data_IF_748382952796
#
_entry.id   IF_748382952796
#
_cell.length_a   1.000
_cell.length_b   1.000
_cell.length_c   1.000
_cell.angle_alpha   90.00
_cell.angle_beta   90.00
_cell.angle_gamma   90.00
#
_symmetry.space_group_name_H-M   'P 1'
#
loop_
_entity.id
_entity.type
_entity.pdbx_description
1 polymer ?
#
# COMPACT_ATOMS: atom_id res chain seq x y z
N UNK A 1 27.25 35.64 4.87
CA UNK A 1 26.04 34.97 5.88
C UNK A 1 27.07 34.58 6.41
N UNK A 2 26.31 34.75 8.00
CA UNK A 2 26.50 34.48 9.30
C UNK A 2 25.99 33.15 9.48
N UNK A 3 27.70 32.86 9.96
CA UNK A 3 26.86 31.04 10.47
C UNK A 3 26.23 31.19 11.73
N UNK A 4 25.21 30.55 11.57
CA UNK A 4 24.50 30.52 13.93
C UNK A 4 25.68 29.66 14.29
N UNK A 5 25.82 29.79 15.25
CA UNK A 5 26.57 28.95 16.63
C UNK A 5 25.82 27.60 17.20
N UNK A 6 26.60 26.73 17.32
CA UNK A 6 25.33 25.97 18.20
C UNK A 6 25.04 26.27 19.10
N UNK A 7 25.52 27.46 20.46
CA UNK A 7 25.15 27.82 21.18
C UNK A 7 23.99 28.81 20.95
N UNK A 8 23.82 29.28 19.38
CA UNK A 8 22.93 30.24 19.41
C UNK A 8 21.16 29.56 19.20
N UNK A 9 21.82 28.04 18.70
CA UNK A 9 20.26 27.10 18.53
C UNK A 9 19.70 26.22 19.80
N UNK A 10 21.53 25.82 20.36
CA UNK A 10 20.58 25.15 21.89
C UNK A 10 20.41 25.57 22.38
N UNK A 11 19.43 26.17 23.15
CA UNK A 11 19.41 27.03 25.01
C UNK A 11 19.98 26.41 25.76
N UNK A 12 20.88 26.98 26.54
CA UNK A 12 21.61 27.05 27.43
C UNK A 12 21.80 26.05 29.00
N UNK A 13 20.59 25.44 28.66
CA UNK A 13 20.29 24.08 29.36
C UNK A 13 21.15 22.69 28.75
N UNK A 14 20.79 22.95 27.66
CA UNK A 14 20.17 21.18 27.04
C UNK A 14 21.83 20.82 26.33
N UNK A 15 23.20 22.22 26.32
CA UNK A 15 24.48 21.84 25.47
C UNK A 15 25.19 21.06 26.23
N UNK A 16 25.42 20.27 27.33
CA UNK A 16 26.06 19.70 27.89
C UNK A 16 25.46 17.98 28.02
N UNK A 17 24.05 18.21 28.18
CA UNK A 17 23.56 16.34 28.17
C UNK A 17 23.21 16.19 26.55
N UNK A 18 23.78 17.44 25.75
CA UNK A 18 23.60 16.65 24.26
C UNK A 18 24.92 16.32 23.80
N UNK A 19 26.11 16.84 24.60
CA UNK A 19 27.46 16.67 24.03
C UNK A 19 27.63 15.30 25.16
N UNK A 20 27.33 15.27 25.95
CA UNK A 20 27.50 13.62 26.78
C UNK A 20 26.42 12.85 25.81
N UNK A 21 25.24 13.18 25.53
CA UNK A 21 24.76 11.78 25.03
C UNK A 21 24.99 11.32 23.32
N UNK A 22 25.64 13.17 22.86
CA UNK A 22 26.57 12.71 21.84
C UNK A 22 27.88 11.46 21.83
N UNK A 23 28.23 11.65 22.49
CA UNK A 23 30.01 11.03 22.93
C UNK A 23 29.31 9.45 22.94
N UNK A 24 28.17 9.04 23.41
CA UNK A 24 27.83 7.97 24.33
C UNK A 24 26.98 7.37 23.15
N UNK A 25 26.40 8.04 22.18
CA UNK A 25 25.54 7.38 21.36
C UNK A 25 26.71 7.04 19.86
N UNK A 26 26.15 5.66 19.65
CA UNK A 26 26.96 5.19 18.66
C UNK A 26 26.07 5.84 17.08
N UNK A 27 27.34 5.96 16.41
CA UNK A 27 26.75 6.56 15.16
C UNK A 27 25.79 5.52 14.12
N UNK A 28 24.40 5.91 13.85
CA UNK A 28 24.08 5.29 13.23
C UNK A 28 24.25 4.10 11.95
N UNK A 29 24.04 2.85 12.17
CA UNK A 29 24.31 2.23 11.18
C UNK A 29 24.05 2.69 9.64
N UNK A 30 24.73 2.94 8.40
CA UNK A 30 24.08 2.98 7.08
C UNK A 30 23.16 2.01 6.95
N UNK A 31 22.16 1.81 6.68
CA UNK A 31 21.25 1.11 6.33
C UNK A 31 21.55 0.42 4.86
N UNK A 32 22.02 -0.88 4.73
CA UNK A 32 22.21 -1.73 3.51
C UNK A 32 21.01 -1.50 2.64
N UNK A 33 21.10 -1.72 1.69
CA UNK A 33 19.94 -2.37 0.77
C UNK A 33 19.67 -3.62 1.29
N UNK A 34 17.79 -3.48 1.12
CA UNK A 34 17.06 -4.75 1.91
C UNK A 34 17.69 -6.05 1.15
N UNK A 35 18.37 -7.58 1.38
CA UNK A 35 18.17 -8.63 1.13
C UNK A 35 17.53 -8.84 -0.76
N UNK A 36 18.12 -9.43 -1.47
CA UNK A 36 16.60 -10.26 -2.25
C UNK A 36 15.59 -11.10 -2.14
N UNK A 37 14.37 -10.67 -2.25
CA UNK A 37 13.41 -11.73 -1.52
C UNK A 37 12.10 -11.22 -2.02
N UNK A 38 11.13 -11.79 -1.46
CA UNK A 38 10.07 -11.65 -1.69
C UNK A 38 9.52 -10.76 0.07
N UNK A 39 8.53 -9.83 0.07
CA UNK A 39 8.16 -9.06 1.04
C UNK A 39 6.80 -8.58 0.78
N UNK A 40 5.95 -8.45 2.47
CA UNK A 40 4.69 -8.10 2.77
C UNK A 40 5.07 -6.57 2.80
N UNK A 41 4.39 -5.60 1.90
CA UNK A 41 4.57 -4.45 1.94
C UNK A 41 3.14 -3.84 1.75
N UNK A 42 2.83 -2.51 2.74
CA UNK A 42 2.21 -1.71 2.68
C UNK A 42 2.43 -0.31 1.22
N UNK A 43 2.11 0.31 0.71
CA UNK A 43 2.21 1.70 0.09
C UNK A 43 2.13 2.96 1.40
N UNK A 44 3.02 3.50 1.34
CA UNK A 44 2.74 4.60 2.52
C UNK A 44 2.90 6.02 1.51
N UNK A 45 3.14 6.51 0.20
CA UNK A 45 3.17 7.53 -0.34
C UNK A 45 3.03 7.11 -1.88
N UNK A 46 2.64 7.65 -2.61
CA UNK A 46 2.83 7.79 -4.15
C UNK A 46 3.09 9.61 -4.60
N UNK A 47 4.14 9.54 -4.91
CA UNK A 47 4.70 11.08 -5.76
C UNK A 47 5.26 11.45 -7.01
N UNK A 48 4.34 12.38 -7.39
CA UNK A 48 4.74 12.90 -9.59
C UNK A 48 5.97 13.43 -9.20
N UNK A 49 7.13 13.21 -9.67
CA UNK A 49 8.28 13.39 -9.35
C UNK A 49 9.33 14.25 -11.25
N UNK A 50 10.38 14.60 -11.20
CA UNK A 50 11.05 14.74 -12.53
C UNK A 50 12.54 14.32 -11.90
N UNK A 51 13.30 13.59 -12.74
CA UNK A 51 14.38 12.94 -12.50
C UNK A 51 15.56 14.35 -12.70
N UNK A 52 16.24 13.91 -11.18
CA UNK A 52 16.78 15.14 -11.24
C UNK A 52 18.08 15.02 -12.46
N UNK A 53 18.39 13.96 -13.39
CA UNK A 53 19.92 13.85 -14.30
C UNK A 53 19.26 14.37 -15.70
N UNK A 54 17.75 13.88 -16.20
CA UNK A 54 17.40 14.32 -16.99
C UNK A 54 16.07 14.67 -17.27
N UNK A 55 15.22 15.46 -16.38
CA UNK A 55 14.23 15.55 -15.89
C UNK A 55 13.20 14.89 -15.96
N UNK A 56 13.40 13.59 -16.36
CA UNK A 56 12.31 12.56 -17.14
C UNK A 56 11.09 12.20 -15.69
N UNK A 57 9.93 12.22 -16.70
CA UNK A 57 8.43 12.65 -15.42
C UNK A 57 8.77 11.14 -14.98
N UNK A 58 8.16 10.52 -13.80
CA UNK A 58 7.97 9.53 -13.08
C UNK A 58 6.89 9.56 -12.12
N UNK A 59 6.42 8.61 -11.43
CA UNK A 59 5.60 8.51 -10.00
C UNK A 59 6.40 7.88 -9.52
N UNK A 60 6.88 7.93 -8.51
CA UNK A 60 7.69 7.46 -7.18
C UNK A 60 6.58 6.75 -6.23
N UNK A 61 6.49 5.54 -5.65
CA UNK A 61 5.99 4.41 -4.88
C UNK A 61 6.81 4.81 -3.86
N UNK A 62 6.43 4.65 -2.70
CA UNK A 62 7.21 4.01 -1.31
C UNK A 62 6.44 3.01 -0.49
N UNK A 63 7.23 2.44 -0.56
CA UNK A 63 6.83 0.64 0.08
C UNK A 63 7.33 1.00 1.78
N UNK A 64 6.57 0.05 3.10
CA UNK A 64 7.18 -0.37 3.65
C UNK A 64 7.08 -1.36 3.84
N UNK A 65 8.35 -2.50 4.40
CA UNK A 65 8.00 -3.69 5.33
C UNK A 65 7.49 -3.93 6.28
N UNK A 66 6.13 -4.56 5.79
CA UNK A 66 5.44 -4.93 7.00
C UNK A 66 5.47 -6.18 8.45
N UNK A 67 6.40 -7.29 7.62
CA UNK A 67 6.58 -8.30 8.51
C UNK A 67 7.93 -8.96 8.31
N UNK A 68 8.68 -9.63 9.23
CA UNK A 68 9.82 -10.31 9.19
C UNK A 68 11.36 -9.19 9.83
N UNK A 69 12.61 -9.84 9.52
CA UNK A 69 13.15 -8.83 10.31
C UNK A 69 13.72 -7.66 9.75
N UNK A 70 13.02 -7.08 8.27
CA UNK A 70 13.10 -6.40 7.88
C UNK A 70 11.92 -5.06 8.48
N UNK A 71 10.81 -5.36 9.06
CA UNK A 71 9.65 -4.97 9.54
C UNK A 71 9.89 -3.10 9.57
N UNK A 72 9.09 -1.92 9.06
CA UNK A 72 9.68 -0.87 9.18
C UNK A 72 10.34 -0.03 8.19
N UNK A 73 11.20 -1.14 7.62
CA UNK A 73 11.76 -0.43 6.40
C UNK A 73 11.18 -0.05 5.31
N UNK A 74 12.03 1.08 4.56
CA UNK A 74 10.89 1.60 3.54
C UNK A 74 12.36 1.41 2.17
N UNK A 75 11.54 1.06 1.21
CA UNK A 75 11.91 1.32 -0.33
C UNK A 75 11.36 1.79 -1.20
N UNK A 76 11.82 2.55 -2.44
CA UNK A 76 11.22 2.94 -3.22
C UNK A 76 10.98 2.44 -4.89
N UNK A 77 10.15 2.74 -5.43
CA UNK A 77 9.90 2.12 -6.81
C UNK A 77 9.59 3.51 -8.34
N UNK A 78 10.01 3.60 -8.59
CA UNK A 78 10.12 4.56 -9.78
C UNK A 78 9.72 3.51 -11.08
N UNK A 79 8.14 4.62 -11.07
CA UNK A 79 7.55 4.00 -12.62
C UNK A 79 7.52 5.32 -13.18
N UNK A 80 8.08 4.72 -14.66
CA UNK A 80 8.17 6.05 -15.56
C UNK A 80 7.22 6.49 -16.04
N UNK A 81 6.87 7.78 -16.76
CA UNK A 81 6.40 7.91 -17.40
C UNK A 81 6.28 8.66 -18.56
N UNK A 82 7.08 8.06 -19.09
CA UNK A 82 7.71 8.29 -20.87
C UNK A 82 6.68 7.01 -21.83
N UNK A 83 7.05 7.90 -23.32
CA UNK A 83 6.03 6.98 -23.66
C UNK A 83 6.63 5.43 -23.95
N UNK A 84 7.87 5.56 -23.77
CA UNK A 84 8.48 3.78 -24.25
C UNK A 84 8.05 3.01 -23.42
N UNK A 85 7.90 3.54 -21.84
CA UNK A 85 7.69 2.74 -20.47
C UNK A 85 6.43 3.17 -20.40
N UNK A 86 4.95 3.84 -20.95
CA UNK A 86 3.79 3.73 -21.01
C UNK A 86 3.47 2.89 -20.87
N UNK A 87 3.38 1.71 -21.21
CA UNK A 87 2.59 -0.06 -21.37
C UNK A 87 3.31 -0.40 -19.87
N UNK A 88 4.08 -0.56 -18.90
CA UNK A 88 4.75 -1.04 -17.71
C UNK A 88 3.90 -0.09 -17.25
N UNK A 89 4.10 1.34 -17.19
CA UNK A 89 3.55 2.19 -16.21
C UNK A 89 2.12 2.16 -15.76
N UNK A 90 1.31 1.97 -17.14
CA UNK A 90 0.31 1.55 -16.85
C UNK A 90 -0.56 0.26 -16.33
N UNK A 91 0.31 -0.49 -16.59
CA UNK A 91 0.01 -2.27 -16.09
C UNK A 91 0.29 -2.00 -14.51
N UNK A 92 1.58 -1.43 -13.78
CA UNK A 92 1.62 -1.13 -12.71
C UNK A 92 0.72 -0.18 -12.16
N UNK A 93 0.81 1.09 -12.39
CA UNK A 93 -0.30 1.68 -11.68
C UNK A 93 -1.44 1.28 -11.79
N UNK A 94 -2.28 0.52 -13.00
CA UNK A 94 -3.69 -0.49 -12.62
C UNK A 94 -3.65 -1.26 -11.96
N UNK A 95 -3.10 -1.95 -11.05
CA UNK A 95 -2.92 -3.11 -10.14
C UNK A 95 -3.33 -2.08 -8.84
N UNK A 96 -3.25 -0.64 -8.68
CA UNK A 96 -3.34 0.38 -7.86
C UNK A 96 -4.77 0.73 -7.81
N UNK A 97 -5.87 0.59 -8.95
CA UNK A 97 -7.06 1.39 -9.23
C UNK A 97 -6.55 2.42 -9.95
N UNK A 98 -5.10 2.84 -10.97
CA UNK A 98 -5.37 3.83 -11.31
C UNK A 98 -5.34 3.90 -13.21
N UNK A 99 -6.46 4.25 -13.30
CA UNK A 99 -6.73 4.36 -14.44
C UNK A 99 -6.61 5.56 -15.43
N UNK A 100 -6.07 6.41 -15.51
CA UNK A 100 -6.09 7.89 -16.01
C UNK A 100 -4.85 8.56 -15.01
N UNK A 101 -4.13 9.21 -15.69
CA UNK A 101 -3.08 9.96 -15.50
C UNK A 101 -3.02 10.92 -14.33
N UNK A 102 -4.66 11.71 -14.17
CA UNK A 102 -5.12 12.71 -13.34
C UNK A 102 -5.46 12.12 -12.27
N UNK A 103 -5.41 10.87 -11.84
CA UNK A 103 -5.38 10.01 -10.80
C UNK A 103 -4.48 10.43 -9.88
N UNK A 104 -2.98 10.58 -10.79
CA UNK A 104 -1.59 10.60 -10.02
C UNK A 104 -1.73 11.69 -8.78
N UNK A 105 -2.28 12.73 -9.20
CA UNK A 105 -2.35 14.02 -8.73
C UNK A 105 -3.43 13.98 -7.55
N UNK A 106 -3.54 12.94 -7.22
CA UNK A 106 -4.30 12.70 -5.47
C UNK A 106 -3.78 11.79 -4.85
N UNK A 107 -3.58 12.03 -3.60
CA UNK A 107 -3.14 11.17 -2.45
C UNK A 107 -3.40 9.49 -3.77
N UNK A 108 -2.56 8.50 -2.94
CA UNK A 108 -2.96 7.37 -2.92
C UNK A 108 -3.81 6.87 -1.82
N UNK A 109 -5.01 5.70 -1.82
CA UNK A 109 -5.67 5.56 -0.90
C UNK A 109 -4.86 4.84 0.31
N UNK A 110 -4.71 5.05 1.55
CA UNK A 110 -3.82 4.29 2.64
C UNK A 110 -4.42 2.51 2.94
N UNK A 111 -3.29 2.23 3.46
CA UNK A 111 -3.51 0.88 3.58
C UNK A 111 -3.36 0.19 2.55
N UNK A 112 -2.52 0.01 1.59
CA UNK A 112 -2.56 -1.01 0.28
C UNK A 112 -1.61 -1.55 0.51
N UNK A 113 -1.99 -2.92 0.66
CA UNK A 113 -0.97 -3.93 0.90
C UNK A 113 -0.59 -4.71 -0.39
N UNK A 114 0.91 -4.94 -0.73
CA UNK A 114 1.09 -5.19 -1.51
C UNK A 114 2.61 -6.39 -1.16
N UNK A 115 2.18 -7.92 -2.00
CA UNK A 115 3.99 -8.86 -2.34
C UNK A 115 4.71 -7.77 -2.99
N UNK A 116 5.88 -7.54 -2.71
CA UNK A 116 6.77 -7.40 -3.76
C UNK A 116 8.04 -8.08 -3.74
N UNK A 117 8.40 -8.45 -4.85
CA UNK A 117 9.60 -9.02 -5.36
C UNK A 117 10.98 -7.80 -5.32
N UNK A 118 12.10 -7.64 -4.67
CA UNK A 118 12.66 -7.21 -5.00
C UNK A 118 14.01 -7.51 -5.38
N UNK A 119 15.09 -7.40 -6.15
CA UNK A 119 16.52 -7.60 -6.18
C UNK A 119 17.18 -6.46 -6.32
N UNK A 120 18.52 -6.52 -5.63
CA UNK A 120 19.72 -6.45 -5.85
C UNK A 120 19.95 -5.67 -6.59
N UNK A 121 20.77 -4.68 -6.80
CA UNK A 121 21.11 -4.04 -8.11
C UNK A 121 22.25 -3.20 -7.42
N UNK A 122 23.37 -3.44 -8.09
CA UNK A 122 24.84 -2.70 -8.15
C UNK A 122 24.93 -1.57 -9.40
N UNK A 123 25.16 -0.62 -9.03
CA UNK A 123 25.35 0.93 -10.23
C UNK A 123 26.95 0.83 -9.95
N UNK A 124 27.37 1.56 -11.12
CA UNK A 124 28.56 1.85 -11.83
C UNK A 124 29.71 2.30 -10.74
N UNK A 125 29.12 2.84 -9.83
CA UNK A 125 30.28 3.11 -8.35
C UNK A 125 30.36 2.16 -7.29
N UNK A 126 29.97 1.15 -7.90
CA UNK A 126 29.77 -0.23 -6.70
C UNK A 126 28.96 0.21 -5.68
N UNK A 127 27.53 0.97 -5.54
CA UNK A 127 26.72 1.29 -4.41
C UNK A 127 25.28 0.05 -5.01
N UNK A 128 25.35 -0.06 -3.84
CA UNK A 128 24.41 -1.45 -3.97
C UNK A 128 22.31 -0.70 -3.87
N UNK A 129 21.59 -1.01 -4.47
CA UNK A 129 20.28 -0.64 -4.17
C UNK A 129 19.17 -1.44 -4.48
N UNK A 130 18.10 -1.30 -3.93
CA UNK A 130 16.99 -2.17 -4.40
C UNK A 130 15.93 -1.62 -5.85
N UNK A 131 15.69 -2.87 -6.15
CA UNK A 131 14.62 -2.85 -7.89
C UNK A 131 13.47 -3.80 -7.31
N UNK A 132 12.69 -2.28 -7.54
CA UNK A 132 11.24 -3.81 -7.46
C UNK A 132 11.04 -4.27 -8.82
N UNK A 133 10.95 -5.41 -8.81
CA UNK A 133 10.66 -6.26 -10.06
C UNK A 133 9.46 -6.30 -10.56
N UNK A 134 8.90 -7.03 -9.25
CA UNK A 134 7.52 -6.90 -9.34
C UNK A 134 6.83 -6.86 -8.20
N UNK A 135 5.19 -6.14 -8.27
CA UNK A 135 4.36 -6.06 -6.96
C UNK A 135 3.25 -6.53 -7.55
N UNK A 136 2.35 -6.72 -6.38
CA UNK A 136 0.80 -7.69 -6.82
C UNK A 136 0.05 -6.86 -5.36
N UNK A 137 -0.98 -6.29 -5.60
CA UNK A 137 -1.89 -5.84 -4.22
C UNK A 137 -2.59 -7.36 -4.27
N UNK A 138 -2.30 -7.41 -2.23
CA UNK A 138 -2.86 -8.43 -2.22
C UNK A 138 -3.77 -8.02 -0.54
N UNK A 139 -4.18 -6.50 -0.90
CA UNK A 139 -5.61 -6.56 0.11
C UNK A 139 -5.35 -4.94 0.49
N UNK A 140 -6.18 -4.50 1.09
CA UNK A 140 -6.25 -3.29 1.61
C UNK A 140 -6.46 -3.38 3.26
N UNK A 141 -5.34 -2.52 3.81
CA UNK A 141 -5.86 -2.78 5.39
C UNK A 141 -6.68 -1.78 5.77
N UNK A 142 -7.91 -2.04 6.32
CA UNK A 142 -9.12 -1.25 6.90
C UNK A 142 -8.11 0.03 8.15
N UNK A 143 -7.86 1.24 7.76
CA UNK A 143 -7.57 2.21 8.04
C UNK A 143 -7.77 1.86 9.71
N UNK A 144 -6.58 1.53 10.42
CA UNK A 144 -6.33 1.16 11.78
C UNK A 144 -7.30 2.06 12.30
N UNK A 145 -8.08 0.97 13.11
CA UNK A 145 -9.23 1.70 14.12
C UNK A 145 -8.81 2.68 15.22
N UNK A 146 -9.23 3.90 15.01
CA UNK A 146 -8.86 4.97 15.78
C UNK A 146 -8.34 4.72 17.19
N UNK A 147 -7.44 4.38 18.22
CA UNK A 147 -6.73 3.75 19.27
C UNK A 147 -7.61 4.74 20.16
N UNK A 148 -8.39 6.35 19.61
CA UNK A 148 -9.22 6.81 20.58
C UNK A 148 -10.62 6.95 20.06
N UNK A 149 -10.63 6.30 19.20
CA UNK A 149 -12.29 5.50 19.23
C UNK A 149 -12.70 5.43 20.21
N UNK A 150 -14.28 5.82 20.90
CA UNK A 150 -14.56 4.97 21.93
C UNK A 150 -15.50 4.15 21.32
N UNK A 151 -14.98 2.81 22.09
CA UNK A 151 -15.59 1.31 21.96
C UNK A 151 -17.00 1.35 22.20
N UNK A 152 -17.62 1.69 22.17
CA UNK A 152 -18.82 2.29 22.41
C UNK A 152 -20.05 2.86 20.96
N UNK A 153 -20.09 1.96 19.53
CA UNK A 153 -20.83 2.36 19.00
C UNK A 153 -22.02 1.04 19.36
N UNK A 154 -23.41 1.16 18.87
CA UNK A 154 -24.43 0.34 19.31
C UNK A 154 -23.93 -0.76 18.50
N UNK A 155 -23.68 -1.81 18.72
CA UNK A 155 -24.05 -3.20 17.75
C UNK A 155 -25.34 -3.29 17.32
N UNK A 156 -25.37 -3.58 15.90
CA UNK A 156 -26.64 -3.58 14.95
C UNK A 156 -27.08 -5.11 16.01
N UNK A 157 -28.30 -4.88 16.37
CA UNK A 157 -29.24 -6.00 16.83
C UNK A 157 -29.15 -6.85 16.31
N UNK A 158 -28.77 -8.24 16.81
CA UNK A 158 -28.99 -9.65 16.64
C UNK A 158 -30.06 -9.62 16.10
N UNK A 159 -30.54 -10.55 15.01
CA UNK A 159 -31.06 -11.41 14.02
C UNK A 159 -32.02 -11.98 15.15
N UNK A 160 -33.10 -11.29 15.59
CA UNK A 160 -33.99 -12.01 16.07
C UNK A 160 -35.09 -13.19 15.30
N UNK A 161 -34.43 -14.64 16.05
CA UNK A 161 -35.51 -15.15 15.53
C UNK A 161 -37.05 -15.65 15.62
N UNK A 162 -37.69 -15.31 14.55
CA UNK A 162 -39.06 -15.76 14.00
C UNK A 162 -39.29 -16.90 14.13
N UNK A 163 -40.39 -16.67 15.85
CA UNK A 163 -41.02 -17.63 16.07
C UNK A 163 -42.35 -18.17 14.89
N UNK A 164 -42.08 -19.37 14.26
CA UNK A 164 -42.99 -19.62 13.28
C UNK A 164 -44.68 -19.75 14.31
N UNK A 165 -45.57 -19.40 13.53
CA UNK A 165 -47.15 -20.12 13.37
C UNK A 165 -47.40 -20.36 12.64
N UNK A 166 -48.11 -21.46 12.82
CA UNK A 166 -47.76 -22.67 12.45
C UNK A 166 -49.51 -22.64 11.55
N UNK A 167 -49.58 -23.92 10.75
CA UNK A 167 -50.95 -24.48 10.18
C UNK A 167 -52.16 -23.85 8.97
N UNK A 168 -51.57 -24.12 8.39
CA UNK A 168 -52.85 -24.56 7.45
C UNK A 168 -52.65 -25.25 5.99
N UNK A 169 -52.89 -27.10 5.98
CA UNK A 169 -52.96 -27.48 4.57
C UNK A 169 -54.67 -27.12 4.30
N UNK A 170 -54.84 -27.05 2.87
CA UNK A 170 -55.22 -28.48 2.49
C UNK A 170 -54.84 -28.46 1.10
N UNK A 171 -54.58 -29.64 0.51
CA UNK A 171 -54.77 -30.17 -0.85
C UNK A 171 -56.41 -30.45 -1.21
N UNK A 172 -56.82 -30.85 -2.69
CA UNK A 172 -55.67 -30.87 -3.70
C UNK A 172 -56.68 -30.65 -4.94
N UNK A 173 -56.47 -30.39 -5.63
CA UNK A 173 -56.88 -30.88 -7.51
C UNK A 173 -56.24 -30.79 -8.52
N UNK A 174 -55.92 -31.62 -9.37
CA UNK A 174 -56.03 -32.79 -10.10
C UNK A 174 -56.23 -31.58 -11.78
N UNK A 175 -54.97 -32.65 -12.62
CA UNK A 175 -54.96 -32.57 -14.26
C UNK A 175 -55.26 -31.33 -15.08
N UNK A 176 -54.82 -31.04 -15.62
CA UNK A 176 -55.16 -31.60 -16.86
C UNK A 176 -53.64 -31.91 -18.19
N UNK A 177 -53.98 -32.74 -18.62
CA UNK A 177 -53.14 -32.58 -20.11
C UNK A 177 -53.15 -31.59 -21.17
N UNK A 178 -51.86 -31.17 -21.88
CA UNK A 178 -52.26 -31.59 -23.35
C UNK A 178 -50.21 -31.08 -23.90
N UNK A 179 -49.08 -31.91 -24.73
CA UNK A 179 -49.02 -32.08 -26.24
C UNK A 179 -49.17 -30.81 -27.19
N UNK A 180 -48.00 -31.13 -27.23
CA UNK A 180 -47.57 -30.49 -29.03
C UNK A 180 -46.39 -30.04 -29.05
N UNK A 181 -45.25 -31.00 -29.10
CA UNK A 181 -44.69 -31.51 -30.62
C UNK A 181 -44.57 -30.44 -31.50
N UNK A 182 -43.35 -30.77 -32.04
CA UNK A 182 -43.04 -30.26 -33.38
C UNK A 182 -41.61 -29.06 -33.13
N UNK A 183 -40.75 -29.71 -33.38
CA UNK A 183 -39.89 -30.19 -34.79
C UNK A 183 -39.36 -28.74 -35.27
N UNK A 184 -37.87 -29.20 -35.81
CA UNK A 184 -37.28 -28.46 -37.09
C UNK A 184 -36.34 -27.15 -36.87
N UNK A 185 -35.07 -27.56 -37.29
CA UNK A 185 -34.05 -27.16 -38.07
C UNK A 185 -34.10 -25.51 -38.40
N UNK A 186 -32.90 -25.30 -38.19
CA UNK A 186 -31.49 -25.49 -39.13
C UNK A 186 -30.12 -24.77 -38.20
#
# INVERSE_FOLDING_TARGET
MTRKSLTDILHDGNRDSLQDAWKNTAAAEDFAPLPQGEYVARIVSGELFNSKTNGTPGYKLCFQVLEGDHAGRKFWHDVWLTPAALSMAKRDLGKLGITSLGQLESPLPPGIRCRVKLALRRDDDGSEYNRVKRFEVVGIDDSESDPFAPADGPSPPAPVPQVGKGSESPEPLAADESAGDDDDRF
#
